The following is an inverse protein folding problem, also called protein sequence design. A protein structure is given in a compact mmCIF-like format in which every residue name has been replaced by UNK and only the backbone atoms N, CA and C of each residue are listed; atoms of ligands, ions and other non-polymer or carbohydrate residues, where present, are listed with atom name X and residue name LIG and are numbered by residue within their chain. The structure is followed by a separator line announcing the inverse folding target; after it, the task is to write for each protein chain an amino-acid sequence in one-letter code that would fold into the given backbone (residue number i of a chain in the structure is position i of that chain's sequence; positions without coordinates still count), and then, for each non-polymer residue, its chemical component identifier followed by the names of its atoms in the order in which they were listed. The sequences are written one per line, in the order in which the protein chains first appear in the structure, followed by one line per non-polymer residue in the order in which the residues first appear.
data_IF_671082955360
#
_entry.id   IF_671082955360
#
_cell.length_a   1.000
_cell.length_b   1.000
_cell.length_c   1.000
_cell.angle_alpha   90.00
_cell.angle_beta   90.00
_cell.angle_gamma   90.00
#
_symmetry.space_group_name_H-M   'P 1'
#
loop_
_entity.id
_entity.type
_entity.pdbx_description
1 polymer ?
#
# COMPACT_ATOMS: atom_id res chain seq x y z
N UNK A 1 25.95 -32.23 29.49
CA UNK A 1 25.27 -31.79 29.00
C UNK A 1 25.43 -31.24 28.07
N UNK A 2 25.07 -31.04 28.31
CA UNK A 2 24.75 -30.51 27.33
C UNK A 2 24.14 -29.85 26.80
N UNK A 3 24.27 -29.95 26.88
CA UNK A 3 23.63 -29.64 26.24
C UNK A 3 23.17 -28.35 25.37
N UNK A 4 22.91 -28.50 25.43
CA UNK A 4 22.27 -27.87 25.08
C UNK A 4 21.94 -26.99 24.57
N UNK A 5 21.94 -27.41 24.54
CA UNK A 5 21.74 -26.22 23.62
C UNK A 5 21.40 -25.80 22.97
N UNK A 6 21.07 -25.72 23.39
CA UNK A 6 20.67 -25.39 22.51
C UNK A 6 20.42 -24.46 21.62
N UNK A 7 20.00 -24.75 21.93
CA UNK A 7 19.69 -23.98 21.12
C UNK A 7 19.23 -22.80 20.75
N UNK A 8 19.02 -23.27 20.71
CA UNK A 8 18.46 -22.86 19.95
C UNK A 8 18.57 -22.07 19.17
N UNK A 9 18.20 -21.86 20.00
CA UNK A 9 17.90 -21.13 19.09
C UNK A 9 17.88 -20.45 18.14
N UNK A 10 17.89 -20.53 18.18
CA UNK A 10 17.18 -19.99 17.65
C UNK A 10 16.61 -19.56 16.68
N UNK A 11 15.90 -19.65 17.25
CA UNK A 11 15.22 -18.66 16.09
C UNK A 11 14.92 -17.82 16.11
N UNK A 12 15.71 -17.61 16.22
CA UNK A 12 14.87 -17.12 15.92
C UNK A 12 14.95 -16.36 15.02
N UNK A 13 14.77 -16.03 14.93
CA UNK A 13 14.71 -15.83 14.34
C UNK A 13 14.13 -15.24 13.26
N UNK A 14 13.69 -15.57 13.95
CA UNK A 14 12.93 -14.82 12.95
C UNK A 14 12.98 -13.99 12.28
N UNK A 15 12.71 -14.06 12.44
CA UNK A 15 11.88 -13.36 12.26
C UNK A 15 11.79 -12.33 11.81
N UNK A 16 11.79 -12.42 12.21
CA UNK A 16 11.57 -11.86 11.06
C UNK A 16 11.36 -11.83 10.24
N UNK A 17 11.44 -11.16 10.73
CA UNK A 17 10.84 -10.77 9.60
C UNK A 17 10.40 -10.20 8.87
N UNK A 18 9.67 -9.70 8.99
CA UNK A 18 9.39 -9.36 8.32
C UNK A 18 9.23 -8.45 8.02
N UNK A 19 8.92 -8.58 7.87
CA UNK A 19 8.85 -7.52 7.21
C UNK A 19 8.26 -7.50 6.36
N UNK A 20 7.12 -7.01 6.99
CA UNK A 20 6.14 -6.68 6.68
C UNK A 20 6.23 -4.96 6.80
N UNK A 21 6.10 -4.20 5.59
CA UNK A 21 6.51 -2.95 5.92
C UNK A 21 5.14 -2.32 5.74
N UNK A 22 3.72 -2.75 6.00
CA UNK A 22 2.67 -1.95 6.08
C UNK A 22 2.02 -2.66 7.01
N UNK A 23 2.61 -2.44 7.45
CA UNK A 23 1.87 -2.37 9.40
C UNK A 23 0.45 -2.00 9.36
N UNK A 24 -0.63 -2.13 9.71
CA UNK A 24 -1.77 -1.70 10.12
C UNK A 24 -2.43 -0.83 8.68
N UNK A 25 -1.94 -1.22 7.67
CA UNK A 25 -2.70 -0.69 6.25
C UNK A 25 -4.08 -1.08 5.74
N UNK A 26 -4.80 -0.60 4.97
CA UNK A 26 -6.02 -0.65 4.70
C UNK A 26 -5.97 -1.36 3.16
N UNK A 27 -7.10 -2.80 2.93
CA UNK A 27 -6.61 -3.24 1.92
C UNK A 27 -7.75 -1.89 1.03
N UNK A 28 -6.95 -2.30 -0.17
CA UNK A 28 -7.42 -1.23 -1.45
C UNK A 28 -7.05 -1.88 -3.01
N UNK A 29 -8.02 -1.13 -3.89
CA UNK A 29 -7.47 -1.79 -5.45
C UNK A 29 -7.02 -0.42 -6.24
N UNK A 30 -6.29 -1.18 -6.66
CA UNK A 30 -5.97 0.05 -8.08
C UNK A 30 -6.68 0.28 -8.98
N UNK A 31 -7.57 1.22 -9.65
CA UNK A 31 -8.53 1.63 -10.81
C UNK A 31 -8.07 2.06 -11.69
N UNK A 32 -8.18 1.62 -13.02
CA UNK A 32 -8.10 2.70 -13.64
C UNK A 32 -9.10 3.62 -14.49
N UNK A 33 -9.20 4.73 -13.73
CA UNK A 33 -9.99 5.74 -14.51
C UNK A 33 -9.55 6.77 -15.74
N UNK A 34 -8.77 6.42 -16.27
CA UNK A 34 -8.35 7.36 -17.49
C UNK A 34 -9.07 7.68 -18.46
N UNK A 35 -10.12 7.24 -18.49
CA UNK A 35 -11.22 7.29 -19.77
C UNK A 35 -11.95 8.57 -19.12
N UNK A 36 -11.80 9.55 -17.60
CA UNK A 36 -12.21 10.39 -16.92
C UNK A 36 -11.36 11.44 -16.87
N UNK A 37 -11.76 12.66 -17.60
CA UNK A 37 -11.26 14.11 -17.48
C UNK A 37 -10.30 14.14 -16.29
N UNK A 38 -8.72 14.13 -16.81
CA UNK A 38 -8.13 14.59 -15.64
C UNK A 38 -7.67 13.84 -14.69
N UNK A 39 -8.50 12.25 -15.00
CA UNK A 39 -7.53 11.03 -14.27
C UNK A 39 -6.73 9.84 -14.55
N UNK A 40 -6.15 9.28 -14.14
CA UNK A 40 -5.51 8.18 -14.63
C UNK A 40 -5.68 7.07 -13.30
N UNK A 41 -4.62 6.25 -13.10
CA UNK A 41 -4.95 5.61 -11.95
C UNK A 41 -5.14 6.16 -10.76
N UNK A 42 -6.07 5.83 -9.44
CA UNK A 42 -6.78 5.67 -8.43
C UNK A 42 -6.94 4.46 -7.59
N UNK A 43 -6.95 4.68 -5.95
CA UNK A 43 -6.95 3.86 -5.29
C UNK A 43 -8.67 3.95 -4.69
N UNK A 44 -8.95 2.68 -4.24
CA UNK A 44 -10.19 2.38 -4.35
C UNK A 44 -9.89 1.51 -3.35
N UNK A 45 -10.43 2.11 -2.09
CA UNK A 45 -10.45 1.71 -0.85
C UNK A 45 -11.94 0.76 -0.31
N UNK A 46 -12.00 -0.51 0.79
CA UNK A 46 -12.82 -0.98 0.92
C UNK A 46 -13.98 -0.46 1.15
N UNK A 47 -14.08 0.15 1.96
CA UNK A 47 -15.18 1.01 2.26
C UNK A 47 -15.95 1.79 1.03
N UNK A 48 -15.50 2.04 0.12
CA UNK A 48 -15.96 2.45 -1.19
C UNK A 48 -14.82 3.97 -1.98
N UNK A 49 -14.68 4.40 -0.74
CA UNK A 49 -14.01 5.92 -0.78
C UNK A 49 -13.01 5.55 -1.69
N UNK A 50 -12.69 6.88 -2.52
CA UNK A 50 -11.64 6.68 -4.11
C UNK A 50 -10.47 8.08 -3.66
N UNK A 51 -9.53 7.37 -3.73
CA UNK A 51 -8.06 8.68 -3.22
C UNK A 51 -7.44 8.66 -4.95
N UNK A 52 -7.28 9.73 -4.54
CA UNK A 52 -6.25 10.26 -5.76
C UNK A 52 -4.84 10.76 -5.47
N UNK A 53 -3.89 9.33 -5.88
CA UNK A 53 -2.21 9.23 -5.51
C UNK A 53 -1.50 10.30 -6.11
N UNK A 54 -0.88 10.91 -5.29
CA UNK A 54 0.22 11.44 -6.30
C UNK A 54 1.25 11.22 -6.16
N UNK A 55 1.71 9.91 -5.81
CA UNK A 55 3.22 9.29 -5.54
C UNK A 55 3.31 8.13 -5.73
N UNK A 56 2.06 7.26 -6.87
CA UNK A 56 1.16 5.69 -7.21
C UNK A 56 2.54 5.39 -7.56
N UNK A 57 3.91 6.20 -8.51
CA UNK A 57 4.48 5.04 -9.36
C UNK A 57 6.59 5.23 -8.28
N UNK A 58 5.87 5.87 -7.43
CA UNK A 58 6.92 5.77 -6.35
C UNK A 58 7.71 4.91 -5.22
N UNK A 59 6.95 3.23 -5.83
CA UNK A 59 7.14 1.91 -5.02
C UNK A 59 7.54 1.27 -6.14
N UNK A 60 7.96 0.17 -5.66
CA UNK A 60 8.32 -1.14 -6.54
C UNK A 60 7.11 -2.29 -6.54
N UNK A 61 6.59 -1.26 -7.70
CA UNK A 61 5.16 -2.29 -8.15
C UNK A 61 5.26 -1.53 -9.43
N UNK A 62 4.49 -2.37 -10.47
CA UNK A 62 3.77 -1.49 -11.75
C UNK A 62 2.74 -1.63 -11.25
N UNK A 63 1.64 -0.46 -11.36
CA UNK A 63 0.17 -0.42 -10.79
C UNK A 63 -0.47 -0.56 -11.95
N UNK A 64 -1.69 -1.59 -11.94
CA UNK A 64 -2.38 -2.09 -12.73
C UNK A 64 -3.86 -1.82 -12.30
N UNK A 65 -4.88 -1.41 -13.13
CA UNK A 65 -6.43 -2.11 -13.29
C UNK A 65 -6.56 -3.43 -12.66
N UNK A 66 -6.77 -2.93 -11.67
CA UNK A 66 -8.07 -4.19 -10.38
C UNK A 66 -6.08 -4.71 -9.45
N UNK A 67 -5.12 -4.08 -9.29
CA UNK A 67 -4.69 -5.06 -8.89
C UNK A 67 -5.33 -4.59 -7.15
N UNK A 68 -4.96 -5.77 -6.22
CA UNK A 68 -4.79 -5.43 -5.17
C UNK A 68 -3.92 -5.19 -4.32
N UNK A 69 -3.88 -4.18 -3.25
CA UNK A 69 -2.63 -3.98 -2.44
C UNK A 69 -3.23 -3.43 -1.06
N UNK A 70 -2.17 -3.31 -0.28
CA UNK A 70 -2.79 -2.79 1.19
C UNK A 70 -1.75 -1.35 0.76
N UNK A 71 -2.40 -0.50 1.59
CA UNK A 71 -2.40 0.98 1.39
C UNK A 71 -2.58 1.61 2.73
N UNK A 72 -1.28 2.58 3.28
CA UNK A 72 -0.89 3.13 4.27
C UNK A 72 -1.06 4.76 3.07
N UNK A 73 -1.50 5.93 4.14
CA UNK A 73 -1.80 7.14 3.31
C UNK A 73 -1.92 8.20 4.01
N UNK A 74 -1.60 9.55 3.78
CA UNK A 74 -2.32 10.39 4.69
C UNK A 74 -2.80 11.64 3.61
N UNK A 75 -3.61 12.23 3.50
CA UNK A 75 -4.23 13.80 2.74
C UNK A 75 -3.22 14.53 3.01
N UNK A 76 -3.06 15.37 1.50
CA UNK A 76 -1.86 16.35 1.15
C UNK A 76 -3.27 17.58 0.90
N UNK A 77 -4.42 17.96 0.80
CA UNK A 77 -4.68 19.20 0.56
C UNK A 77 -4.48 19.63 -0.61
N UNK A 78 -4.14 18.69 -1.50
CA UNK A 78 -3.74 19.70 -3.09
C UNK A 78 -5.12 19.42 -3.74
N UNK A 79 -5.07 20.24 -4.50
CA UNK A 79 -6.33 20.53 -5.75
C UNK A 79 -6.64 18.83 -6.35
N UNK A 80 -7.71 18.64 -6.49
CA UNK A 80 -7.91 17.43 -7.51
C UNK A 80 -8.22 17.54 -8.43
N UNK A 81 -7.23 17.14 -9.42
CA UNK A 81 -7.49 17.29 -11.38
C UNK A 81 -8.88 16.05 -11.37
N UNK A 82 -8.69 14.69 -10.95
CA UNK A 82 -9.59 13.96 -10.93
C UNK A 82 -11.19 14.11 -10.28
N UNK A 83 -11.04 14.92 -9.31
CA UNK A 83 -12.26 15.37 -8.39
C UNK A 83 -12.79 14.03 -8.04
N UNK A 84 -12.32 12.80 -7.94
CA UNK A 84 -12.95 11.62 -7.66
C UNK A 84 -13.16 11.38 -5.91
N UNK A 85 -11.88 11.72 -5.35
CA UNK A 85 -11.53 11.62 -3.98
C UNK A 85 -10.39 12.74 -3.09
N UNK A 86 -10.16 12.56 -2.01
CA UNK A 86 -8.87 13.49 -1.86
C UNK A 86 -7.89 12.73 -2.20
N UNK A 87 -7.11 14.12 -2.40
CA UNK A 87 -5.75 13.78 -2.87
C UNK A 87 -4.26 13.07 -1.78
N UNK A 88 -3.94 12.04 -2.05
CA UNK A 88 -3.03 11.66 -1.28
C UNK A 88 -1.75 11.47 -1.61
N UNK A 89 -0.90 11.36 -0.43
CA UNK A 89 0.30 10.74 -0.71
C UNK A 89 0.40 9.34 0.08
N UNK A 90 1.22 8.36 -0.55
CA UNK A 90 1.05 7.19 -0.10
C UNK A 90 2.31 7.06 0.72
N UNK A 91 1.64 6.45 1.96
CA UNK A 91 3.37 6.41 2.96
C UNK A 91 3.96 4.88 2.97
N UNK A 92 2.82 3.89 2.24
CA UNK A 92 3.22 2.47 2.16
C UNK A 92 2.39 1.74 1.38
N UNK A 93 3.01 0.68 0.37
CA UNK A 93 2.02 0.48 -0.69
C UNK A 93 2.27 -1.10 -1.05
N UNK A 94 1.85 -2.14 -1.01
CA UNK A 94 2.39 -4.01 -1.18
C UNK A 94 1.48 -4.38 -1.59
N UNK A 95 1.25 -5.61 -2.71
CA UNK A 95 0.46 -6.06 -3.48
C UNK A 95 -0.11 -6.73 -2.30
N UNK A 96 -1.45 -7.04 -2.69
CA UNK A 96 -1.64 -8.51 -1.54
C UNK A 96 -1.85 -9.64 -2.57
#
# INVERSE_FOLDING_TARGET
MKTLFILIAGSFLFASCNRTSCENAQAATIEDYTGLDGCGLVIKLQSGEVLEPINLNDFNLTPTDGMKVWIKYHEVGLMSICMVGPTVEIDCLAKR
#
